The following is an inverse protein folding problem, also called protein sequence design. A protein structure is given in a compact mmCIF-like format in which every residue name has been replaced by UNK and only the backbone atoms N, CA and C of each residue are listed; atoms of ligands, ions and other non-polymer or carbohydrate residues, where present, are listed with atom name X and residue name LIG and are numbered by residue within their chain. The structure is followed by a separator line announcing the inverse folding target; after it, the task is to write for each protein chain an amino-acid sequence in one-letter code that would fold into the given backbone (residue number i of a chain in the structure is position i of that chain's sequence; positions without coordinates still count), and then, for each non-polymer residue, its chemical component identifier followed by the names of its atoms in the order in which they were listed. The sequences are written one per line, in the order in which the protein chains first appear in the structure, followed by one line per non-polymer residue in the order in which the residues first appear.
data_IF_113890932084
#
_entry.id   IF_113890932084
#
_cell.length_a   1.000
_cell.length_b   1.000
_cell.length_c   1.000
_cell.angle_alpha   90.00
_cell.angle_beta   90.00
_cell.angle_gamma   90.00
#
_symmetry.space_group_name_H-M   'P 1'
#
loop_
_entity.id
_entity.type
_entity.pdbx_description
1 polymer ?
#
# COMPACT_ATOMS: atom_id res chain seq x y z
N UNK A 1 21.58 -8.81 51.48
CA UNK A 1 20.89 -9.42 51.09
C UNK A 1 19.57 -9.60 50.07
N UNK A 2 18.84 -8.71 50.97
CA UNK A 2 17.11 -8.26 50.55
C UNK A 2 17.05 -7.30 49.73
N UNK A 3 17.45 -6.08 49.39
CA UNK A 3 18.24 -5.06 48.96
C UNK A 3 18.87 -5.95 47.42
N UNK A 4 19.28 -6.69 47.04
CA UNK A 4 20.39 -7.24 45.86
C UNK A 4 19.20 -8.50 45.31
N UNK A 5 18.11 -8.86 46.16
CA UNK A 5 17.03 -9.80 45.72
C UNK A 5 15.98 -8.85 44.85
N UNK A 6 15.52 -7.77 45.69
CA UNK A 6 15.12 -6.53 45.16
C UNK A 6 15.37 -6.35 43.90
N UNK A 7 16.85 -5.71 43.71
CA UNK A 7 17.43 -4.86 42.26
C UNK A 7 17.07 -5.87 40.91
N UNK A 8 17.42 -7.30 41.60
CA UNK A 8 17.41 -8.36 40.63
C UNK A 8 16.02 -8.56 39.83
N UNK A 9 14.93 -8.45 40.83
CA UNK A 9 13.25 -8.84 40.58
C UNK A 9 13.04 -7.56 39.67
N UNK A 10 13.20 -6.32 39.73
CA UNK A 10 12.85 -5.12 38.78
C UNK A 10 13.87 -5.34 37.52
N UNK A 11 14.79 -5.63 37.56
CA UNK A 11 15.41 -5.73 36.74
C UNK A 11 15.42 -6.83 35.73
N UNK A 12 14.67 -8.14 36.14
CA UNK A 12 13.91 -9.11 35.49
C UNK A 12 12.61 -8.89 34.89
N UNK A 13 11.52 -8.31 35.99
CA UNK A 13 10.42 -7.67 35.47
C UNK A 13 10.78 -6.54 34.12
N UNK A 14 11.67 -5.66 34.46
CA UNK A 14 11.56 -4.61 33.37
C UNK A 14 11.86 -5.17 31.92
N UNK A 15 12.92 -6.25 31.99
CA UNK A 15 13.08 -7.29 30.85
C UNK A 15 12.36 -8.17 29.98
N UNK A 16 11.30 -8.58 31.14
CA UNK A 16 10.03 -9.03 30.74
C UNK A 16 8.57 -7.85 30.07
N UNK A 17 9.17 -7.00 30.58
CA UNK A 17 8.25 -6.10 29.72
C UNK A 17 8.55 -5.80 28.64
N UNK A 18 10.24 -5.30 28.35
CA UNK A 18 10.54 -5.34 27.28
C UNK A 18 10.48 -6.32 26.18
N UNK A 19 9.86 -7.27 26.23
CA UNK A 19 10.30 -8.28 25.34
C UNK A 19 8.34 -8.40 24.71
N UNK A 20 7.80 -8.23 25.52
CA UNK A 20 6.62 -8.01 25.48
C UNK A 20 5.71 -6.91 24.21
N UNK A 21 6.39 -6.03 23.82
CA UNK A 21 6.24 -4.75 22.71
C UNK A 21 7.28 -5.39 21.35
N UNK A 22 6.83 -6.39 20.84
CA UNK A 22 6.57 -6.61 19.20
C UNK A 22 5.62 -5.44 18.83
N UNK A 23 5.82 -4.21 18.44
CA UNK A 23 5.19 -3.41 17.82
C UNK A 23 4.53 -4.30 16.99
N UNK A 24 3.22 -4.69 16.47
CA UNK A 24 2.90 -5.14 15.45
C UNK A 24 2.72 -4.10 14.50
N UNK A 25 3.57 -4.63 13.62
CA UNK A 25 4.26 -3.71 12.15
C UNK A 25 2.77 -3.25 11.67
N UNK A 26 2.08 -2.27 12.20
CA UNK A 26 1.35 -1.73 10.81
C UNK A 26 1.38 -1.83 9.49
N UNK A 27 1.10 -2.53 8.83
CA UNK A 27 0.92 -2.51 7.44
C UNK A 27 -0.23 -2.34 6.51
N UNK A 28 -0.17 -2.05 5.44
CA UNK A 28 -1.70 -1.47 4.29
C UNK A 28 -1.21 -1.93 3.09
N UNK A 29 -2.05 -2.70 2.21
CA UNK A 29 -2.06 -2.57 0.96
C UNK A 29 -2.66 -1.66 0.58
N UNK A 30 -2.63 -0.70 -0.50
CA UNK A 30 -3.44 0.06 -1.20
C UNK A 30 -3.73 -0.52 -2.47
N UNK A 31 -4.93 -0.44 -3.27
CA UNK A 31 -6.00 -1.00 -4.39
C UNK A 31 -6.55 -0.04 -5.01
N UNK A 32 -6.12 0.40 -6.04
CA UNK A 32 -6.61 1.03 -7.30
C UNK A 32 -7.29 0.05 -8.75
N UNK A 33 -8.83 0.17 -8.10
CA UNK A 33 -9.52 -0.85 -9.23
C UNK A 33 -10.28 0.30 -10.68
N UNK A 34 -11.09 -0.32 -11.60
CA UNK A 34 -11.64 0.25 -12.34
C UNK A 34 -13.05 0.38 -11.32
N UNK A 35 -13.77 1.13 -11.81
CA UNK A 35 -15.19 1.22 -11.07
C UNK A 35 -16.14 -0.35 -11.99
N UNK A 36 -17.12 0.04 -10.73
CA UNK A 36 -18.23 -1.03 -11.02
C UNK A 36 -19.05 -1.08 -13.07
N UNK A 37 -18.59 -0.05 -13.40
CA UNK A 37 -19.65 0.45 -14.52
C UNK A 37 -18.23 -0.34 -15.68
N UNK A 38 -16.87 -0.18 -15.42
CA UNK A 38 -15.83 -0.71 -16.32
C UNK A 38 -15.49 -2.04 -16.11
N UNK A 39 -16.17 -2.64 -15.08
CA UNK A 39 -16.49 -4.37 -14.90
C UNK A 39 -16.40 -4.68 -13.17
N UNK A 40 -16.86 -5.35 -13.16
CA UNK A 40 -17.39 -6.26 -11.79
C UNK A 40 -15.91 -6.88 -10.99
N UNK A 41 -15.04 -7.36 -11.68
CA UNK A 41 -14.00 -8.85 -11.32
C UNK A 41 -13.14 -7.88 -10.44
N UNK A 42 -12.38 -6.50 -10.82
CA UNK A 42 -11.45 -5.97 -9.56
C UNK A 42 -12.08 -5.37 -8.53
N UNK A 43 -13.56 -4.54 -8.56
CA UNK A 43 -13.81 -4.21 -7.41
C UNK A 43 -14.15 -5.61 -6.73
N UNK A 44 -14.44 -6.28 -7.38
CA UNK A 44 -15.05 -7.98 -5.69
C UNK A 44 -13.45 -8.36 -5.70
N UNK A 45 -12.45 -8.12 -6.10
CA UNK A 45 -11.47 -8.54 -5.68
C UNK A 45 -10.69 -7.80 -4.32
N UNK A 46 -10.74 -6.46 -4.58
CA UNK A 46 -11.01 -5.59 -3.46
C UNK A 46 -11.81 -5.74 -2.15
N UNK A 47 -12.81 -5.86 -2.89
CA UNK A 47 -13.99 -6.32 -1.51
C UNK A 47 -13.20 -7.91 -0.81
N UNK A 48 -12.86 -8.88 -1.78
CA UNK A 48 -12.64 -9.68 -1.05
C UNK A 48 -11.15 -9.82 -0.09
N UNK A 49 -10.69 -8.41 -0.53
CA UNK A 49 -9.33 -8.35 0.11
C UNK A 49 -9.48 -7.94 1.53
N UNK A 50 -10.41 -7.05 1.68
CA UNK A 50 -10.78 -6.79 2.53
C UNK A 50 -11.47 -7.43 3.45
N UNK A 51 -12.49 -8.59 2.83
CA UNK A 51 -13.03 -9.44 3.67
C UNK A 51 -12.06 -10.49 4.30
N UNK A 52 -10.58 -10.23 3.96
CA UNK A 52 -9.82 -11.44 4.17
C UNK A 52 -8.82 -11.03 5.35
N UNK A 53 -8.45 -9.44 5.00
CA UNK A 53 -6.90 -9.19 5.84
C UNK A 53 -7.44 -8.28 6.72
N UNK A 54 -9.03 -7.35 6.63
CA UNK A 54 -9.37 -6.68 7.45
C UNK A 54 -9.18 -4.95 6.40
N UNK A 55 -10.05 -4.08 6.98
CA UNK A 55 -10.51 -2.85 6.59
C UNK A 55 -9.32 -2.03 7.14
N UNK A 56 -8.69 -2.40 8.02
CA UNK A 56 -7.37 -1.14 9.03
C UNK A 56 -6.01 -2.01 8.12
N UNK A 57 -6.18 -2.87 7.24
CA UNK A 57 -5.03 -3.22 6.45
C UNK A 57 -4.83 -3.25 5.42
N UNK A 58 -6.47 -2.43 4.43
CA UNK A 58 -6.71 -2.67 3.05
C UNK A 58 -7.23 -1.45 2.75
N UNK A 59 -6.61 -0.26 1.83
CA UNK A 59 -7.37 0.77 1.32
C UNK A 59 -7.78 0.54 -0.26
N UNK A 60 -8.76 0.50 -0.56
CA UNK A 60 -9.29 0.76 -1.61
C UNK A 60 -9.74 1.99 -2.42
N UNK A 61 -9.98 2.37 -3.57
CA UNK A 61 -10.05 3.68 -4.39
C UNK A 61 -10.53 2.96 -5.84
N UNK A 62 -11.23 3.59 -6.41
CA UNK A 62 -11.47 3.44 -7.76
C UNK A 62 -10.70 4.42 -8.85
N UNK A 63 -10.51 4.30 -9.60
CA UNK A 63 -9.77 5.39 -11.15
C UNK A 63 -11.41 5.94 -11.61
N UNK A 64 -11.01 7.50 -11.94
CA UNK A 64 -11.83 7.41 -13.10
C UNK A 64 -12.59 7.12 -13.87
N UNK A 65 -13.92 7.22 -14.18
CA UNK A 65 -14.46 6.74 -15.57
C UNK A 65 -13.78 6.76 -16.89
N UNK A 66 -13.87 8.06 -16.31
CA UNK A 66 -12.77 8.84 -17.54
C UNK A 66 -11.25 9.21 -17.80
N UNK A 67 -10.58 8.02 -17.00
CA UNK A 67 -9.32 7.73 -17.00
C UNK A 67 -8.77 7.98 -18.01
N UNK A 68 -8.73 8.44 -19.12
CA UNK A 68 -7.84 9.02 -20.41
C UNK A 68 -8.14 10.96 -19.97
N UNK A 69 -9.04 11.35 -19.69
CA UNK A 69 -9.44 12.65 -19.37
C UNK A 69 -8.88 13.21 -17.88
N UNK A 70 -8.84 12.44 -16.80
CA UNK A 70 -8.60 12.92 -15.53
C UNK A 70 -7.62 11.88 -14.93
N UNK A 71 -6.70 12.09 -16.19
CA UNK A 71 -5.23 11.17 -15.87
C UNK A 71 -4.85 11.77 -13.93
N UNK A 72 -5.16 13.29 -13.66
CA UNK A 72 -4.29 14.09 -12.74
C UNK A 72 -4.98 13.34 -11.28
N UNK A 73 -6.23 12.91 -11.73
CA UNK A 73 -7.48 12.45 -10.33
C UNK A 73 -6.63 11.07 -10.04
N UNK A 74 -6.28 10.08 -11.08
CA UNK A 74 -5.49 9.10 -11.28
C UNK A 74 -3.84 9.02 -10.44
N UNK A 75 -3.26 9.96 -10.50
CA UNK A 75 -2.42 10.63 -10.02
C UNK A 75 -2.61 10.84 -8.65
N UNK A 76 -2.95 11.67 -7.98
CA UNK A 76 -3.22 12.19 -7.18
C UNK A 76 -3.98 11.26 -5.83
N UNK A 77 -4.50 9.78 -6.59
CA UNK A 77 -4.93 9.15 -6.11
C UNK A 77 -3.83 8.04 -5.14
N UNK A 78 -3.66 7.90 -5.88
CA UNK A 78 -1.77 6.96 -5.93
C UNK A 78 -1.04 7.96 -4.90
N UNK A 79 -0.90 8.90 -5.13
CA UNK A 79 -0.06 9.66 -3.99
C UNK A 79 -0.78 9.95 -2.63
N UNK A 80 -2.10 9.90 -2.36
CA UNK A 80 -2.92 10.14 -1.48
C UNK A 80 -2.66 8.56 -0.64
N UNK A 81 -2.71 7.46 -1.50
CA UNK A 81 -2.13 5.96 -0.83
C UNK A 81 -0.88 6.72 -0.14
N UNK A 82 0.15 6.70 -0.89
CA UNK A 82 1.44 7.14 -0.55
C UNK A 82 1.56 7.63 0.61
N UNK A 83 0.62 9.03 1.18
CA UNK A 83 1.27 9.31 2.25
C UNK A 83 0.41 9.08 3.56
N UNK A 84 -0.21 7.94 3.71
CA UNK A 84 -0.19 6.71 4.67
C UNK A 84 1.09 6.21 4.74
N UNK A 85 2.08 5.87 5.89
CA UNK A 85 2.96 5.76 6.59
C UNK A 85 3.23 4.31 6.46
N UNK A 86 1.78 4.12 6.50
CA UNK A 86 1.67 2.62 6.94
C UNK A 86 1.29 1.57 5.87
N UNK A 87 1.14 2.43 4.89
CA UNK A 87 1.22 1.37 3.26
C UNK A 87 2.69 1.06 2.54
N UNK A 88 3.09 -0.15 2.51
CA UNK A 88 3.94 -1.26 2.24
C UNK A 88 3.72 -1.82 0.39
N UNK A 89 2.64 -1.59 -0.03
CA UNK A 89 2.45 -1.69 -1.33
C UNK A 89 1.27 -0.93 -1.87
N UNK A 90 1.13 -0.83 -2.78
CA UNK A 90 0.15 0.09 -4.11
C UNK A 90 -0.15 -1.22 -5.27
N UNK A 91 -1.16 -1.23 -5.33
CA UNK A 91 -1.67 -2.54 -6.51
C UNK A 91 -2.62 -1.89 -7.44
N UNK A 92 -1.81 -1.29 -8.70
CA UNK A 92 -3.32 -0.75 -9.46
C UNK A 92 -3.73 -2.27 -10.27
N UNK A 93 -5.07 -2.54 -10.41
CA UNK A 93 -5.21 -3.48 -11.32
C UNK A 93 -4.92 -3.15 -12.64
N UNK A 94 -5.35 -2.10 -12.83
CA UNK A 94 -5.26 -1.94 -14.59
C UNK A 94 -4.51 -0.71 -14.21
N UNK A 95 -3.15 -0.61 -15.22
CA UNK A 95 -2.21 0.81 -14.66
C UNK A 95 -2.56 1.62 -15.99
N UNK A 96 -3.68 2.12 -16.11
CA UNK A 96 -4.55 3.37 -16.99
C UNK A 96 -3.18 4.55 -16.71
N UNK A 97 -3.33 5.56 -18.16
CA UNK A 97 -3.05 6.63 -18.26
C UNK A 97 -2.67 7.53 -16.79
N UNK A 98 -1.65 7.65 -16.55
CA UNK A 98 -1.33 8.05 -14.93
C UNK A 98 -0.77 7.83 -14.05
N UNK A 99 -0.43 6.06 -14.50
CA UNK A 99 0.04 4.93 -13.40
C UNK A 99 1.44 5.55 -13.47
N UNK A 100 2.37 5.42 -14.58
CA UNK A 100 3.65 6.20 -14.30
C UNK A 100 3.66 7.27 -13.55
N UNK A 101 3.15 8.24 -13.93
CA UNK A 101 3.46 9.88 -13.40
C UNK A 101 2.85 9.72 -11.49
N UNK A 102 2.32 8.85 -11.43
CA UNK A 102 2.22 8.58 -9.82
C UNK A 102 2.91 7.94 -9.29
N UNK A 103 3.43 6.84 -10.14
CA UNK A 103 4.58 6.43 -9.02
C UNK A 103 5.71 7.25 -9.18
N UNK A 104 6.16 7.57 -10.16
CA UNK A 104 7.10 8.56 -10.39
C UNK A 104 6.90 9.14 -9.24
N UNK A 105 5.87 10.11 -8.78
CA UNK A 105 5.87 11.21 -7.39
C UNK A 105 5.94 10.43 -6.26
N UNK A 106 5.59 9.17 -5.96
CA UNK A 106 5.58 8.47 -5.04
C UNK A 106 7.45 8.41 -4.61
N UNK A 107 7.92 7.70 -5.57
CA UNK A 107 9.50 7.92 -5.57
C UNK A 107 10.35 9.31 -5.36
N UNK A 108 9.58 10.37 -5.71
CA UNK A 108 10.48 11.91 -5.51
C UNK A 108 9.47 12.07 -4.10
N UNK A 109 8.31 11.52 -3.64
CA UNK A 109 8.48 11.65 -1.89
C UNK A 109 9.28 11.14 -1.17
N UNK A 110 10.44 10.18 -1.72
CA UNK A 110 10.74 9.39 -0.93
C UNK A 110 10.15 7.97 -0.35
N UNK A 111 9.26 7.53 -1.18
CA UNK A 111 8.36 6.38 -0.54
C UNK A 111 9.56 4.88 -1.40
N UNK A 112 10.69 5.07 -0.95
CA UNK A 112 11.10 3.82 -1.66
C UNK A 112 10.78 2.30 -0.85
N UNK A 113 10.24 2.68 0.02
CA UNK A 113 9.57 1.59 1.04
C UNK A 113 8.11 0.72 0.46
N UNK A 114 7.74 1.55 -0.47
CA UNK A 114 6.36 0.61 -1.27
C UNK A 114 6.51 0.04 -2.37
N UNK A 115 6.00 -1.28 -2.14
CA UNK A 115 5.98 -2.01 -3.64
C UNK A 115 4.88 -1.36 -4.30
N UNK A 116 5.07 -1.12 -5.61
CA UNK A 116 4.46 -0.83 -6.68
C UNK A 116 4.37 -1.58 -7.90
N UNK A 117 3.00 -2.14 -7.74
CA UNK A 117 2.07 -2.86 -8.84
C UNK A 117 1.61 -2.62 -9.99
N UNK A 118 2.19 -2.71 -11.17
CA UNK A 118 1.05 -2.25 -12.21
C UNK A 118 0.17 -3.56 -12.53
N UNK A 119 -0.71 -3.89 -12.88
CA UNK A 119 -1.35 -4.47 -13.27
C UNK A 119 -2.16 -4.31 -14.79
N UNK A 120 -2.05 -4.99 -15.99
CA UNK A 120 -2.40 -5.08 -17.66
C UNK A 120 -2.24 -3.68 -17.70
N UNK A 121 -0.87 -2.92 -18.21
CA UNK A 121 -0.89 -1.55 -18.31
C UNK A 121 -1.08 -1.24 -19.66
N UNK A 122 -2.38 0.01 -19.24
CA UNK A 122 -2.46 0.83 -21.25
C UNK A 122 -1.22 1.46 -21.45
N UNK A 123 -0.36 1.95 -20.83
CA UNK A 123 0.92 2.45 -21.10
C UNK A 123 1.66 2.05 -21.71
N UNK A 124 2.65 2.34 -22.59
CA UNK A 124 3.82 1.52 -23.08
C UNK A 124 4.38 0.64 -21.86
N UNK A 125 4.77 -0.93 -22.17
CA UNK A 125 5.13 -2.06 -21.23
C UNK A 125 6.81 -1.13 -20.81
N UNK A 126 7.67 -0.81 -21.83
CA UNK A 126 8.76 -0.40 -21.48
C UNK A 126 9.15 1.00 -20.20
N UNK A 127 7.36 1.68 -20.73
CA UNK A 127 7.53 3.25 -19.61
C UNK A 127 7.03 2.34 -18.62
N UNK A 128 6.31 2.08 -18.36
CA UNK A 128 5.56 1.63 -16.97
C UNK A 128 6.35 0.75 -16.44
N UNK A 129 7.20 -0.63 -16.32
CA UNK A 129 8.75 -1.25 -16.64
C UNK A 129 9.49 -0.54 -15.44
N UNK A 130 9.70 1.47 -16.15
CA UNK A 130 10.67 1.66 -15.58
C UNK A 130 10.28 2.55 -14.22
N UNK A 131 8.89 2.46 -13.68
CA UNK A 131 8.25 3.20 -12.79
C UNK A 131 7.73 2.20 -11.64
N UNK A 132 7.35 0.52 -11.94
CA UNK A 132 6.63 -0.03 -10.94
C UNK A 132 8.34 -0.61 -10.76
N UNK A 133 7.62 -1.79 -9.46
CA UNK A 133 8.52 -2.85 -9.18
C UNK A 133 7.87 -3.88 -9.95
N UNK A 134 7.04 -4.20 -9.95
CA UNK A 134 6.05 -5.56 -10.53
C UNK A 134 4.84 -5.13 -11.93
N UNK A 135 5.47 -5.74 -12.83
CA UNK A 135 4.26 -5.54 -13.96
C UNK A 135 3.97 -6.84 -14.46
N UNK A 136 2.42 -6.89 -14.38
CA UNK A 136 1.60 -8.32 -14.96
C UNK A 136 0.55 -7.83 -15.92
N UNK A 137 1.06 -9.02 -17.07
CA UNK A 137 0.29 -8.60 -18.25
C UNK A 137 -1.01 -10.08 -18.35
#
# INVERSE_FOLDING_TARGET
MKKIIALALALVLCLALAAGAVAEENWKIAILTGTTTQGEEEPRAAERAIATYGAEHVLWDTYPDNFMSEMETTVSQLVSFASDPDVKAIVMCQAVPGAKAGFDKIREMGRDDILLLAGVPQEDPAVISAAADIVMY
#
